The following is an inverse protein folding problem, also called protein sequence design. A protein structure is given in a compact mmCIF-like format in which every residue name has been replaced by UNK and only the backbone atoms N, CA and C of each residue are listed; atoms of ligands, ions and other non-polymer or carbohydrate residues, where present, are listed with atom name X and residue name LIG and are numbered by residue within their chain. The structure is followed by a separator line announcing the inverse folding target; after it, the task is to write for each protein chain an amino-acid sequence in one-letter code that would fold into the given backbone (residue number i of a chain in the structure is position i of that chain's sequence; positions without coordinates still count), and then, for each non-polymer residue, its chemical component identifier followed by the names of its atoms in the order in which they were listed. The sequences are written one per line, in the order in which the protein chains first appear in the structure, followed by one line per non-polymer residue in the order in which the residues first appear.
data_IF_888349408767
#
_entry.id   IF_888349408767
#
_cell.length_a   1.000
_cell.length_b   1.000
_cell.length_c   1.000
_cell.angle_alpha   90.00
_cell.angle_beta   90.00
_cell.angle_gamma   90.00
#
_symmetry.space_group_name_H-M   'P 1'
#
loop_
_entity.id
_entity.type
_entity.pdbx_description
1 polymer ?
#
# COMPACT_ATOMS: atom_id res chain seq x y z
N UNK A 1 -3.67 46.01 -9.59
CA UNK A 1 -2.94 44.35 -10.03
C UNK A 1 -3.20 43.89 -8.58
N UNK A 2 -2.98 42.46 -9.26
CA UNK A 2 -3.47 41.45 -8.30
C UNK A 2 -1.93 41.10 -7.45
N UNK A 3 -2.01 41.36 -6.23
CA UNK A 3 -0.67 41.46 -5.48
C UNK A 3 -0.64 39.51 -5.41
N UNK A 4 -0.92 38.78 -5.81
CA UNK A 4 -0.44 37.50 -5.83
C UNK A 4 0.06 37.16 -6.96
N UNK A 5 -0.47 38.24 -8.70
CA UNK A 5 1.01 38.17 -9.62
C UNK A 5 2.01 38.90 -9.49
N UNK A 6 1.98 39.80 -8.38
CA UNK A 6 3.57 40.74 -8.45
C UNK A 6 4.02 39.61 -7.04
N UNK A 7 3.92 38.78 -5.90
CA UNK A 7 5.13 37.57 -5.52
C UNK A 7 5.14 36.54 -6.88
N UNK A 8 4.55 36.34 -7.59
CA UNK A 8 4.88 35.07 -8.55
C UNK A 8 6.00 35.74 -9.55
N UNK A 9 5.58 37.26 -10.10
CA UNK A 9 6.52 37.61 -10.75
C UNK A 9 8.25 38.40 -9.95
N UNK A 10 7.73 39.09 -8.82
CA UNK A 10 8.95 39.01 -8.54
C UNK A 10 9.92 37.21 -7.43
N UNK A 11 9.01 36.37 -7.83
CA UNK A 11 10.03 35.03 -7.48
C UNK A 11 10.64 34.34 -8.67
N UNK A 12 10.10 34.98 -9.95
CA UNK A 12 10.44 34.36 -11.72
C UNK A 12 11.42 35.67 -11.58
N UNK A 13 11.33 36.49 -11.20
CA UNK A 13 12.45 37.54 -11.53
C UNK A 13 14.18 37.27 -10.85
N UNK A 14 13.61 36.47 -9.18
CA UNK A 14 14.87 36.38 -8.66
C UNK A 14 15.36 34.84 -9.22
N UNK A 15 14.73 34.07 -9.32
CA UNK A 15 14.86 33.02 -10.12
C UNK A 15 15.76 33.38 -11.14
N UNK A 16 15.52 34.04 -12.35
CA UNK A 16 16.21 34.75 -13.48
C UNK A 16 17.51 35.17 -13.30
N UNK A 17 17.86 36.13 -12.33
CA UNK A 17 18.94 36.72 -11.79
C UNK A 17 19.64 36.20 -10.98
N UNK A 18 19.67 35.06 -10.33
CA UNK A 18 20.37 34.78 -8.86
C UNK A 18 20.15 32.85 -9.03
N UNK A 19 19.50 32.17 -9.32
CA UNK A 19 18.97 30.95 -9.35
C UNK A 19 18.87 30.33 -10.28
N UNK A 20 19.11 30.63 -11.68
CA UNK A 20 18.92 29.94 -13.15
C UNK A 20 19.13 28.21 -12.97
N UNK A 21 20.39 28.50 -12.71
CA UNK A 21 21.36 27.49 -12.74
C UNK A 21 20.76 25.73 -11.72
N UNK A 22 19.84 26.63 -10.69
CA UNK A 22 20.37 25.82 -9.32
C UNK A 22 18.79 25.49 -9.51
N UNK A 23 17.64 26.10 -9.64
CA UNK A 23 16.23 25.30 -10.22
C UNK A 23 15.77 24.96 -11.78
N UNK A 24 15.73 23.73 -11.67
CA UNK A 24 14.65 23.46 -12.65
C UNK A 24 13.40 23.72 -13.22
N UNK A 25 12.56 24.30 -12.62
CA UNK A 25 11.46 24.28 -12.74
C UNK A 25 10.61 24.71 -11.40
N UNK A 26 9.75 25.76 -11.69
CA UNK A 26 8.70 26.25 -11.06
C UNK A 26 7.18 25.77 -11.21
N UNK A 27 6.08 25.72 -10.13
CA UNK A 27 4.99 25.25 -10.62
C UNK A 27 4.48 26.33 -9.50
N UNK A 28 3.21 26.51 -9.97
CA UNK A 28 1.94 27.15 -8.90
C UNK A 28 1.10 26.18 -8.71
N UNK A 29 0.30 25.77 -7.69
CA UNK A 29 -0.67 24.73 -7.43
C UNK A 29 -1.54 25.02 -6.49
N UNK A 30 -2.26 23.90 -6.04
CA UNK A 30 -3.39 24.65 -4.79
C UNK A 30 -4.80 25.42 -5.48
N UNK A 31 -5.54 25.87 -4.43
CA UNK A 31 -6.39 26.40 -4.50
C UNK A 31 -6.53 27.83 -5.81
N UNK A 32 -4.75 28.40 -5.81
CA UNK A 32 -5.27 29.58 -6.54
C UNK A 32 -5.32 28.55 -8.01
N UNK A 33 -4.86 28.01 -8.49
CA UNK A 33 -5.39 26.76 -9.61
C UNK A 33 -6.13 26.17 -10.11
N UNK A 34 -7.10 25.48 -8.60
CA UNK A 34 -7.59 25.13 -9.13
C UNK A 34 -9.47 25.66 -9.17
N UNK A 35 -9.22 26.82 -8.58
CA UNK A 35 -10.28 28.37 -8.26
C UNK A 35 -10.99 27.73 -7.66
N UNK A 36 -10.68 27.20 -6.35
CA UNK A 36 -11.07 27.24 -5.27
C UNK A 36 -10.54 27.86 -3.95
N UNK A 37 -10.55 29.77 -4.44
CA UNK A 37 -10.35 30.67 -3.78
C UNK A 37 -11.11 31.05 -2.81
N UNK A 38 -10.70 31.62 -1.38
CA UNK A 38 -10.95 31.91 -0.43
C UNK A 38 -10.40 33.35 -0.44
N UNK A 39 -11.22 34.89 0.45
CA UNK A 39 -10.41 35.87 0.72
C UNK A 39 -9.05 36.01 1.75
N UNK A 40 -8.97 34.58 1.97
CA UNK A 40 -7.68 34.15 3.03
C UNK A 40 -6.84 32.79 2.48
N UNK A 41 -7.29 32.55 0.98
CA UNK A 41 -6.53 31.54 0.51
C UNK A 41 -4.80 32.47 0.16
N UNK A 42 -3.97 31.50 0.14
CA UNK A 42 -2.32 31.92 -0.77
C UNK A 42 -2.11 31.88 -2.17
N UNK A 43 -1.28 31.72 -2.47
CA UNK A 43 -0.70 31.09 -3.54
C UNK A 43 0.66 29.89 -3.13
N UNK A 44 0.38 29.18 -3.36
CA UNK A 44 1.64 27.58 -3.25
C UNK A 44 2.36 27.67 -4.24
N UNK A 45 3.22 27.64 -4.16
CA UNK A 45 4.91 27.27 -5.04
C UNK A 45 5.60 26.99 -4.85
N UNK A 46 5.90 25.55 -5.48
CA UNK A 46 7.24 24.93 -5.13
C UNK A 46 8.20 24.65 -6.17
N UNK A 47 9.24 25.22 -6.34
CA UNK A 47 10.66 24.97 -7.10
C UNK A 47 11.24 23.64 -7.13
N UNK A 48 11.98 23.11 -8.60
CA UNK A 48 12.50 21.66 -7.92
C UNK A 48 13.78 22.14 -8.37
N UNK A 49 14.77 21.59 -7.07
CA UNK A 49 16.13 22.04 -7.31
C UNK A 49 16.89 21.20 -7.87
N UNK A 50 18.09 21.77 -8.58
CA UNK A 50 18.99 20.76 -8.97
C UNK A 50 20.63 20.79 -8.05
N UNK A 51 20.15 21.60 -7.14
CA UNK A 51 21.50 21.66 -6.02
C UNK A 51 21.21 22.53 -4.60
N UNK A 52 21.81 22.36 -3.78
CA UNK A 52 21.79 22.96 -2.53
C UNK A 52 21.31 24.42 -2.48
N UNK A 53 22.10 25.03 -3.24
CA UNK A 53 21.73 26.40 -3.63
C UNK A 53 20.07 26.90 -3.57
N UNK A 54 19.52 26.07 -4.66
CA UNK A 54 17.96 26.26 -4.46
C UNK A 54 17.28 26.00 -3.19
N UNK A 55 17.74 25.61 -2.39
CA UNK A 55 17.11 26.43 -0.77
C UNK A 55 17.15 27.46 -0.53
N UNK A 56 18.46 28.53 -0.62
CA UNK A 56 18.06 29.61 -0.28
C UNK A 56 17.19 30.73 -1.01
N UNK A 57 16.45 29.85 -2.16
CA UNK A 57 15.21 31.11 -2.64
C UNK A 57 13.55 30.54 -1.98
N UNK A 58 13.78 29.54 -0.93
CA UNK A 58 12.87 29.48 0.15
C UNK A 58 12.28 30.43 0.65
N UNK A 59 10.84 30.80 0.66
CA UNK A 59 10.41 32.13 1.51
C UNK A 59 9.26 31.70 2.24
N UNK A 60 9.00 32.34 3.68
CA UNK A 60 7.96 31.46 4.32
C UNK A 60 8.05 32.78 5.38
N UNK A 61 6.20 33.76 4.42
CA UNK A 61 6.09 34.57 4.94
C UNK A 61 4.52 35.44 5.43
N UNK A 62 4.27 36.10 5.78
CA UNK A 62 3.25 36.78 6.17
C UNK A 62 2.79 37.73 5.50
N UNK A 63 0.80 37.96 4.42
CA UNK A 63 1.18 39.42 4.07
C UNK A 63 -0.76 39.40 4.13
N UNK A 64 -1.02 40.16 4.32
CA UNK A 64 -2.41 40.50 4.47
C UNK A 64 -3.19 39.46 5.57
N UNK A 65 -2.33 38.85 6.46
CA UNK A 65 -2.77 38.26 7.47
C UNK A 65 -3.03 36.65 6.72
N UNK A 66 -2.48 36.26 5.76
CA UNK A 66 -1.92 35.07 4.89
C UNK A 66 -0.79 34.80 5.15
N UNK A 67 -0.41 33.35 4.92
CA UNK A 67 1.09 32.98 5.55
C UNK A 67 0.91 32.54 3.78
N UNK A 68 1.93 32.30 3.40
CA UNK A 68 2.84 32.29 2.12
C UNK A 68 4.65 31.18 2.33
N UNK A 69 4.03 30.07 1.28
CA UNK A 69 5.30 29.53 1.53
C UNK A 69 5.48 28.82 0.19
N UNK A 70 6.67 29.52 -0.25
CA UNK A 70 7.57 29.08 -1.58
C UNK A 70 8.87 28.65 -1.34
N UNK A 71 8.50 26.97 -1.59
CA UNK A 71 9.78 25.85 -1.11
C UNK A 71 9.99 25.27 -2.07
N UNK A 72 11.23 24.87 -1.86
CA UNK A 72 12.26 23.86 -2.54
C UNK A 72 11.91 22.23 -2.56
N UNK A 73 12.01 21.83 -3.39
CA UNK A 73 12.01 20.56 -3.39
C UNK A 73 12.86 19.83 -4.63
N UNK A 74 14.10 18.87 -3.73
CA UNK A 74 14.96 18.59 -4.95
C UNK A 74 14.53 17.31 -6.12
N UNK A 75 14.83 17.65 -7.22
CA UNK A 75 14.56 17.20 -8.10
C UNK A 75 14.38 15.28 -7.77
N UNK A 76 15.29 14.74 -6.87
CA UNK A 76 15.35 13.17 -6.67
C UNK A 76 13.63 12.83 -6.06
N UNK A 77 13.45 14.03 -5.14
CA UNK A 77 12.45 14.01 -4.37
C UNK A 77 10.92 14.09 -4.87
N UNK A 78 10.66 14.90 -6.15
CA UNK A 78 9.42 15.30 -6.76
C UNK A 78 9.90 13.97 -8.00
N UNK A 79 10.94 13.45 -8.32
CA UNK A 79 10.84 12.10 -9.01
C UNK A 79 10.12 11.02 -8.25
N UNK A 80 10.67 10.88 -7.01
CA UNK A 80 10.19 9.64 -6.06
C UNK A 80 8.50 10.01 -5.78
N UNK A 81 8.37 11.10 -5.59
CA UNK A 81 6.91 11.48 -5.15
C UNK A 81 5.98 10.88 -6.63
N UNK A 82 6.56 11.05 -7.89
CA UNK A 82 5.39 10.37 -8.91
C UNK A 82 5.57 9.02 -9.08
N UNK A 83 6.94 8.34 -9.12
CA UNK A 83 7.21 6.94 -9.39
C UNK A 83 6.19 6.02 -8.28
N UNK A 84 6.35 6.91 -6.97
CA UNK A 84 5.66 5.72 -5.74
C UNK A 84 4.31 6.73 -5.75
N UNK A 85 3.54 7.18 -6.71
CA UNK A 85 2.36 8.08 -6.64
C UNK A 85 1.81 8.92 -4.87
N UNK A 86 2.81 9.13 -4.53
CA UNK A 86 2.51 9.74 -3.19
C UNK A 86 1.32 11.09 -3.16
N UNK A 87 0.85 11.45 -1.93
CA UNK A 87 -0.04 12.62 -1.96
C UNK A 87 -0.31 13.64 -2.43
N UNK A 88 1.35 13.72 -2.85
CA UNK A 88 1.92 14.91 -3.52
C UNK A 88 1.77 15.09 -4.59
N UNK A 89 1.33 14.29 -5.66
CA UNK A 89 1.83 13.88 -6.72
C UNK A 89 0.81 15.00 -7.51
N UNK A 90 -0.15 15.26 -6.84
CA UNK A 90 -1.39 16.54 -7.46
C UNK A 90 -0.56 18.12 -7.67
N UNK A 91 0.16 17.83 -6.53
CA UNK A 91 0.83 19.36 -7.27
C UNK A 91 1.68 19.11 -8.38
N UNK A 92 1.92 17.98 -9.39
CA UNK A 92 2.65 18.34 -10.55
C UNK A 92 1.79 17.45 -11.36
N UNK A 93 0.64 17.08 -11.24
CA UNK A 93 -0.75 16.90 -12.01
C UNK A 93 -1.29 17.82 -11.70
N UNK A 94 -2.08 18.53 -11.46
CA UNK A 94 -2.66 19.86 -11.51
C UNK A 94 -2.07 21.53 -11.25
N UNK A 95 -0.81 21.11 -10.94
CA UNK A 95 -0.33 22.28 -11.05
C UNK A 95 0.43 22.92 -12.31
N UNK A 96 0.53 24.69 -12.28
CA UNK A 96 1.11 25.07 -13.69
C UNK A 96 2.26 25.69 -13.54
N UNK A 97 2.99 24.94 -14.70
CA UNK A 97 4.81 25.51 -14.90
C UNK A 97 4.43 26.95 -14.68
N UNK A 98 4.93 28.11 -13.97
CA UNK A 98 5.44 29.65 -14.13
C UNK A 98 6.53 30.03 -14.69
N UNK A 99 8.35 28.69 -14.50
CA UNK A 99 8.59 28.94 -14.64
C UNK A 99 9.84 27.87 -15.06
N UNK A 100 10.69 27.94 -16.05
CA UNK A 100 11.51 26.47 -16.29
C UNK A 100 12.84 27.48 -16.87
N UNK A 101 14.10 26.59 -16.27
CA UNK A 101 15.28 25.91 -17.02
C UNK A 101 14.95 25.72 -18.76
N UNK A 102 14.91 26.92 -19.68
CA UNK A 102 14.48 26.70 -20.65
C UNK A 102 13.90 25.63 -21.03
N UNK A 103 14.55 24.91 -22.39
CA UNK A 103 13.17 23.96 -23.11
C UNK A 103 13.74 22.40 -22.27
N UNK A 104 14.73 22.09 -21.48
CA UNK A 104 14.93 21.05 -20.50
C UNK A 104 14.12 21.12 -19.61
N UNK A 105 14.18 22.55 -18.95
CA UNK A 105 13.06 22.77 -17.45
C UNK A 105 11.38 22.47 -17.57
N UNK A 106 10.97 22.44 -19.04
CA UNK A 106 9.98 22.34 -19.46
C UNK A 106 9.70 20.92 -19.96
N UNK A 107 10.46 20.43 -20.71
CA UNK A 107 10.59 18.61 -21.00
C UNK A 107 10.34 17.85 -20.09
N UNK A 108 11.12 18.16 -18.70
CA UNK A 108 10.92 17.69 -17.55
C UNK A 108 9.98 17.47 -16.60
N UNK A 109 9.26 18.29 -16.76
CA UNK A 109 7.45 19.02 -16.24
C UNK A 109 6.96 18.24 -16.95
N UNK A 110 6.70 18.35 -18.29
CA UNK A 110 6.11 17.12 -19.19
C UNK A 110 6.22 15.58 -19.10
N UNK A 111 7.50 15.40 -18.68
CA UNK A 111 7.47 14.14 -18.74
C UNK A 111 7.05 13.89 -17.02
N UNK A 112 6.86 14.66 -15.98
CA UNK A 112 6.38 14.32 -15.05
C UNK A 112 4.68 13.99 -14.97
N UNK A 113 4.50 14.44 -15.93
CA UNK A 113 2.87 14.92 -16.14
C UNK A 113 2.21 13.81 -17.01
N UNK A 114 3.51 13.14 -17.98
CA UNK A 114 3.10 12.33 -18.64
C UNK A 114 3.35 11.04 -17.68
N UNK A 115 3.85 10.40 -16.96
CA UNK A 115 4.01 9.30 -15.69
C UNK A 115 3.00 9.27 -15.28
N UNK A 116 2.70 10.58 -14.72
CA UNK A 116 1.00 10.30 -13.85
C UNK A 116 0.04 10.14 -14.66
N UNK A 117 -0.12 10.51 -16.10
CA UNK A 117 -1.24 10.05 -17.06
C UNK A 117 -0.70 8.73 -17.12
N UNK A 118 -0.14 8.28 -17.38
CA UNK A 118 0.40 6.93 -17.93
C UNK A 118 0.01 5.61 -16.54
N UNK A 119 0.26 6.46 -15.17
CA UNK A 119 0.29 5.37 -14.48
C UNK A 119 -1.23 5.83 -14.32
N UNK A 120 -1.97 6.38 -13.76
CA UNK A 120 -3.36 6.74 -14.13
C UNK A 120 -3.84 5.56 -14.93
N UNK A 121 -4.02 5.74 -16.24
CA UNK A 121 -4.69 4.90 -17.64
C UNK A 121 -3.89 3.69 -17.94
N UNK A 122 -2.71 3.12 -17.68
CA UNK A 122 -2.29 1.66 -18.22
C UNK A 122 -1.97 1.02 -17.66
N UNK A 123 -1.92 1.15 -15.80
CA UNK A 123 -1.71 0.73 -15.05
C UNK A 123 -3.01 -0.30 -14.23
N UNK A 124 -2.83 -1.31 -13.13
CA UNK A 124 -3.84 -2.16 -12.89
C UNK A 124 -3.73 -1.52 -11.40
N UNK A 125 -4.93 -1.52 -10.76
CA UNK A 125 -4.58 -1.62 -9.49
C UNK A 125 -4.06 -1.87 -8.16
N UNK A 126 -3.22 -2.75 -8.36
CA UNK A 126 -1.74 -3.15 -7.82
C UNK A 126 -1.44 -2.79 -8.16
N UNK A 127 -0.52 -1.92 -9.16
CA UNK A 127 0.27 -1.16 -9.23
C UNK A 127 1.24 -0.39 -7.69
N UNK A 128 0.97 -0.05 -7.21
CA UNK A 128 1.16 0.36 -5.95
C UNK A 128 1.16 -0.28 -4.64
N UNK A 129 1.20 -1.97 -5.25
CA UNK A 129 1.06 -2.75 -4.02
C UNK A 129 1.36 -2.79 -2.42
N UNK A 130 2.65 -2.21 -2.79
CA UNK A 130 3.79 -2.49 -1.67
C UNK A 130 3.29 -1.22 -0.85
N UNK A 131 2.98 0.33 -1.11
CA UNK A 131 2.85 1.13 -0.79
C UNK A 131 0.82 1.26 0.13
N UNK A 132 0.07 0.61 -0.31
CA UNK A 132 -0.79 0.16 -0.12
C UNK A 132 -0.85 -0.41 1.16
N UNK A 133 0.21 -1.79 1.05
CA UNK A 133 0.36 -2.78 2.16
C UNK A 133 0.72 -1.83 3.49
N UNK A 134 1.68 -0.93 3.06
CA UNK A 134 2.53 -0.28 3.80
C UNK A 134 1.43 0.84 5.03
N UNK A 135 0.15 1.26 3.97
CA UNK A 135 -1.01 2.08 4.62
C UNK A 135 -1.44 1.48 5.55
N UNK A 136 -1.65 0.04 4.86
CA UNK A 136 -2.86 -0.52 5.79
C UNK A 136 -1.87 -1.24 7.31
N UNK A 137 -0.75 -1.46 7.15
CA UNK A 137 0.01 -1.40 8.54
C UNK A 137 -0.20 -0.47 9.36
N UNK A 138 -0.09 0.93 8.79
CA UNK A 138 0.20 2.12 9.34
C UNK A 138 -1.63 2.52 10.53
N UNK A 139 -2.71 2.14 9.32
CA UNK A 139 -3.34 2.37 10.01
C UNK A 139 -4.22 1.11 10.89
N UNK A 140 -3.38 -0.38 10.88
CA UNK A 140 -3.55 -0.92 11.74
C UNK A 140 -3.25 -0.69 13.23
N UNK A 141 -1.61 -0.06 13.29
CA UNK A 141 -1.01 0.54 14.35
C UNK A 141 -2.22 1.77 14.75
N UNK A 142 -2.39 2.52 14.09
CA UNK A 142 -3.41 3.68 14.54
C UNK A 142 -4.79 3.24 15.10
N UNK A 143 -5.18 2.01 14.82
CA UNK A 143 -6.71 1.68 15.53
C UNK A 143 -5.88 0.97 16.89
N UNK A 144 -4.81 0.85 17.24
CA UNK A 144 -4.49 0.29 18.35
C UNK A 144 -3.76 0.88 19.37
N UNK A 145 -3.54 2.10 18.94
CA UNK A 145 -3.44 3.51 19.31
C UNK A 145 -4.45 3.95 20.02
N UNK A 146 -5.48 3.72 19.24
CA UNK A 146 -7.04 4.66 19.20
C UNK A 146 -7.70 4.22 20.74
N UNK A 147 -7.36 2.64 20.82
CA UNK A 147 -7.98 1.98 21.93
C UNK A 147 -6.89 2.12 23.21
N UNK A 148 -6.05 2.24 23.26
CA UNK A 148 -4.96 2.74 24.47
C UNK A 148 -5.47 4.58 24.50
N UNK A 149 -6.10 5.31 23.54
CA UNK A 149 -5.71 6.75 24.23
C UNK A 149 -7.21 7.12 24.66
N UNK A 150 -6.94 8.73 25.48
CA UNK A 150 -7.42 9.47 25.55
C UNK A 150 -8.47 10.42 25.00
N UNK A 151 -9.28 10.70 25.02
CA UNK A 151 -9.86 11.74 24.12
C UNK A 151 -9.11 13.01 24.66
N UNK A 152 -8.61 14.29 23.77
CA UNK A 152 -9.07 14.35 22.68
C UNK A 152 -7.92 13.55 21.83
N UNK A 153 -7.01 13.02 22.42
CA UNK A 153 -6.03 12.08 21.24
C UNK A 153 -6.99 11.01 20.30
N UNK A 154 -7.70 10.52 20.99
CA UNK A 154 -8.90 9.33 19.68
C UNK A 154 -9.27 10.48 18.41
N UNK A 155 -9.86 11.80 18.69
CA UNK A 155 -10.27 12.38 17.79
C UNK A 155 -9.14 12.65 16.50
N UNK A 156 -8.02 12.78 17.09
CA UNK A 156 -6.49 12.85 16.19
C UNK A 156 -6.34 11.85 15.65
N UNK A 157 -6.63 10.93 16.12
CA UNK A 157 -6.15 9.34 15.49
C UNK A 157 -7.25 9.24 14.49
N UNK A 158 -8.55 9.50 14.66
CA UNK A 158 -9.65 9.39 13.60
C UNK A 158 -9.14 10.09 12.17
N UNK A 159 -9.52 11.45 12.88
CA UNK A 159 -8.61 12.43 11.19
C UNK A 159 -7.32 11.86 10.53
N UNK A 160 -6.45 11.50 11.11
CA UNK A 160 -5.50 10.48 10.67
C UNK A 160 -5.88 9.35 9.86
N UNK A 161 -6.70 8.23 10.59
CA UNK A 161 -7.27 7.51 9.95
C UNK A 161 -7.81 7.51 8.81
N UNK A 162 -9.16 9.01 8.39
CA UNK A 162 -9.38 9.48 7.19
C UNK A 162 -8.50 9.59 6.48
N UNK A 163 -7.58 10.45 6.58
CA UNK A 163 -6.38 10.65 5.14
C UNK A 163 -5.60 9.31 4.99
N UNK A 164 -5.44 8.65 5.77
CA UNK A 164 -5.03 7.68 5.39
C UNK A 164 -5.56 6.19 4.57
N UNK A 165 -6.54 6.29 4.89
CA UNK A 165 -7.71 5.57 4.03
C UNK A 165 -7.72 6.02 3.01
N UNK A 166 -8.48 7.26 2.94
CA UNK A 166 -8.30 7.97 1.34
C UNK A 166 -7.06 7.86 0.74
N UNK A 167 -6.01 7.72 1.09
CA UNK A 167 -4.13 7.71 0.28
C UNK A 167 -4.09 6.03 -0.27
N UNK A 168 -5.07 5.88 0.52
CA UNK A 168 -4.76 3.92 0.03
C UNK A 168 -6.16 3.82 -0.94
N UNK A 169 -6.97 4.53 -0.73
CA UNK A 169 -8.00 4.07 -2.07
C UNK A 169 -7.55 4.81 -3.17
N UNK A 170 -6.89 6.29 -2.97
CA UNK A 170 -6.62 6.83 -4.20
C UNK A 170 -5.18 6.29 -4.96
N UNK A 171 -4.58 5.26 -4.22
CA UNK A 171 -3.47 4.28 -4.87
C UNK A 171 -3.79 3.61 -5.52
N UNK A 172 -5.26 2.40 -4.93
CA UNK A 172 -5.74 1.46 -5.37
C UNK A 172 -6.75 1.82 -7.12
N UNK A 173 -7.14 3.00 -7.14
CA UNK A 173 -7.71 4.08 -7.69
C UNK A 173 -6.35 4.67 -8.97
N UNK A 174 -5.14 4.84 -8.65
CA UNK A 174 -4.36 5.40 -9.67
C UNK A 174 -4.64 6.83 -9.79
N UNK A 175 -5.32 7.21 -8.25
CA UNK A 175 -5.90 8.87 -8.56
C UNK A 175 -5.20 9.60 -7.23
N UNK A 176 -5.37 10.62 -7.90
CA UNK A 176 -4.94 12.16 -6.37
C UNK A 176 -5.79 13.05 -6.30
N UNK A 177 -6.13 13.44 -4.99
CA UNK A 177 -6.54 14.49 -4.61
C UNK A 177 -6.44 16.19 -5.08
N UNK A 178 -7.44 16.28 -5.77
CA UNK A 178 -7.08 17.57 -6.91
C UNK A 178 -7.53 18.76 -6.10
N UNK A 179 -8.45 18.76 -5.04
CA UNK A 179 -9.23 19.81 -3.99
C UNK A 179 -8.63 19.94 -2.83
N UNK A 180 -7.62 18.65 -2.63
CA UNK A 180 -7.10 18.49 -1.11
C UNK A 180 -7.85 18.14 -0.33
N UNK A 181 -7.84 18.78 0.99
CA UNK A 181 -9.14 17.81 2.44
C UNK A 181 -10.39 18.92 1.81
N UNK A 182 -10.42 20.07 0.96
CA UNK A 182 -11.72 20.71 0.75
C UNK A 182 -13.12 20.13 0.01
N UNK A 183 -12.28 19.03 -0.81
CA UNK A 183 -13.39 18.31 -1.33
C UNK A 183 -12.98 16.60 -0.96
N UNK A 184 -12.77 16.51 0.11
CA UNK A 184 -11.73 15.07 0.11
C UNK A 184 -12.82 14.06 0.23
N UNK A 185 -14.15 13.69 0.70
CA UNK A 185 -15.09 12.65 0.99
C UNK A 185 -15.55 12.84 -1.29
N UNK A 186 -15.81 13.92 -1.38
CA UNK A 186 -16.77 13.68 -2.70
C UNK A 186 -15.69 13.11 -3.51
N UNK A 187 -14.33 13.59 -3.88
CA UNK A 187 -13.13 12.85 -4.55
C UNK A 187 -12.97 11.23 -4.07
N UNK A 188 -13.15 10.89 -2.93
CA UNK A 188 -13.00 9.58 -2.45
C UNK A 188 -14.73 8.44 -3.04
N UNK A 189 -15.45 9.37 -2.80
CA UNK A 189 -16.82 8.89 -3.23
C UNK A 189 -16.94 8.83 -4.71
N UNK A 190 -16.40 9.55 -5.69
CA UNK A 190 -15.73 9.47 -6.96
C UNK A 190 -14.79 8.53 -7.47
N UNK A 191 -14.28 7.47 -6.61
CA UNK A 191 -13.13 6.76 -6.96
C UNK A 191 -14.16 4.89 -7.14
N UNK A 192 -13.67 4.90 -8.39
CA UNK A 192 -14.55 3.17 -8.92
C UNK A 192 -14.43 2.12 -7.64
N UNK A 193 -12.80 2.09 -7.39
CA UNK A 193 -13.01 1.05 -6.86
C UNK A 193 -12.88 1.35 -5.00
N UNK A 194 -13.53 1.10 -4.49
CA UNK A 194 -13.71 1.33 -2.53
C UNK A 194 -14.55 0.33 -2.04
N UNK A 195 -14.24 0.34 -0.86
CA UNK A 195 -15.55 -0.90 -0.34
C UNK A 195 -16.50 0.16 -0.50
N UNK A 196 -17.96 -0.91 -0.23
CA UNK A 196 -19.51 -0.51 -0.24
C UNK A 196 -19.75 0.73 0.57
N UNK A 197 -19.28 0.22 2.17
CA UNK A 197 -19.70 0.93 3.56
C UNK A 197 -18.87 1.99 3.34
N UNK A 198 -17.23 2.44 2.45
CA UNK A 198 -16.28 3.11 3.03
C UNK A 198 -17.00 4.41 3.59
N UNK A 199 -18.01 5.25 2.08
CA UNK A 199 -18.10 6.57 2.64
C UNK A 199 -18.78 6.76 4.64
N UNK A 200 -19.66 6.59 4.67
CA UNK A 200 -20.61 6.17 5.78
C UNK A 200 -19.72 5.70 6.62
N UNK A 201 -18.42 5.06 7.09
CA UNK A 201 -17.43 5.19 8.25
C UNK A 201 -16.74 6.46 7.78
N UNK A 202 -16.21 6.96 6.35
CA UNK A 202 -15.60 7.99 6.85
C UNK A 202 -16.41 9.28 7.61
N UNK A 203 -17.66 9.56 7.00
CA UNK A 203 -17.92 10.54 7.74
C UNK A 203 -18.61 10.15 9.01
N UNK A 204 -18.74 8.75 9.74
CA UNK A 204 -18.80 8.86 11.22
C UNK A 204 -17.45 9.18 11.99
N UNK A 205 -16.11 8.92 11.49
CA UNK A 205 -15.13 9.42 12.09
C UNK A 205 -14.78 11.28 12.22
N UNK A 206 -15.50 11.54 11.06
CA UNK A 206 -15.69 12.81 11.49
C UNK A 206 -16.63 13.47 12.29
N UNK A 207 -17.64 12.81 12.84
CA UNK A 207 -18.52 13.47 13.59
C UNK A 207 -18.79 13.10 14.67
N UNK A 208 -17.91 12.16 15.05
CA UNK A 208 -17.46 12.30 16.63
C UNK A 208 -16.44 11.06 17.15
N UNK A 209 -16.62 10.67 18.08
CA UNK A 209 -15.93 9.67 18.38
C UNK A 209 -15.91 8.21 18.61
N UNK A 210 -15.96 7.16 17.70
CA UNK A 210 -16.40 5.71 17.30
C UNK A 210 -14.95 4.84 18.08
N UNK A 211 -16.38 4.13 18.18
CA UNK A 211 -15.96 2.99 19.09
C UNK A 211 -14.26 1.75 18.29
N UNK A 212 -13.14 1.65 19.13
CA UNK A 212 -12.02 1.35 18.12
C UNK A 212 -12.41 -0.28 17.43
N UNK A 213 -13.88 -1.01 18.37
CA UNK A 213 -14.40 -2.31 17.23
C UNK A 213 -14.86 -1.79 16.60
N UNK A 214 -16.03 -0.41 16.48
CA UNK A 214 -15.68 -0.65 14.71
C UNK A 214 -15.08 0.12 13.94
N UNK A 215 -13.68 0.92 14.18
CA UNK A 215 -12.36 1.15 13.71
C UNK A 215 -12.27 -0.17 13.29
N UNK A 216 -11.97 -1.32 14.11
CA UNK A 216 -11.55 -2.56 13.94
C UNK A 216 -12.08 -3.14 12.89
N UNK A 217 -13.61 -3.50 12.77
CA UNK A 217 -14.48 -3.62 11.44
C UNK A 217 -14.23 -2.93 10.26
N UNK A 218 -14.17 -1.52 9.92
CA UNK A 218 -13.35 -0.92 9.06
C UNK A 218 -12.12 -1.33 8.42
N UNK A 219 -11.26 -1.54 9.42
CA UNK A 219 -9.79 -1.97 8.70
C UNK A 219 -10.02 -3.83 8.54
N UNK A 220 -10.86 -4.28 8.68
CA UNK A 220 -10.96 -5.90 8.04
C UNK A 220 -11.72 -5.56 6.78
N UNK A 221 -12.41 -5.28 6.60
CA UNK A 221 -13.32 -4.54 5.46
C UNK A 221 -12.35 -3.45 4.64
N UNK A 222 -11.34 -2.95 4.75
CA UNK A 222 -10.37 -2.73 3.87
C UNK A 222 -9.47 -3.83 3.49
N UNK A 223 -9.16 -4.90 4.61
CA UNK A 223 -8.42 -5.94 4.39
C UNK A 223 -9.01 -6.86 3.33
N UNK A 224 -10.50 -6.94 3.32
CA UNK A 224 -10.77 -8.12 2.48
C UNK A 224 -11.09 -7.17 1.42
N UNK A 225 -11.31 -5.95 0.95
CA UNK A 225 -11.38 -5.17 -0.03
C UNK A 225 -9.93 -5.30 -0.84
N UNK A 226 -9.04 -5.32 -0.46
CA UNK A 226 -7.76 -4.97 -0.95
C UNK A 226 -6.89 -6.83 -1.33
N UNK A 227 -7.64 -7.45 -0.36
CA UNK A 227 -7.41 -9.06 -0.94
C UNK A 227 -8.40 -9.45 -2.02
N UNK A 228 -9.63 -8.81 -2.70
CA UNK A 228 -10.23 -8.98 -3.54
C UNK A 228 -9.66 -8.60 -4.89
N UNK A 229 -9.39 -7.12 -4.63
CA UNK A 229 -8.42 -6.64 -5.59
C UNK A 229 -6.87 -8.03 -6.49
N UNK A 230 -6.63 -8.12 -5.31
CA UNK A 230 -4.97 -8.30 -5.31
C UNK A 230 -5.50 -10.42 -6.13
N UNK A 231 -6.97 -10.40 -6.18
CA UNK A 231 -7.02 -11.82 -6.77
C UNK A 231 -7.58 -11.65 -7.88
N UNK A 232 -8.09 -10.73 -8.32
CA UNK A 232 -9.08 -10.16 -9.14
C UNK A 232 -7.59 -9.85 -10.23
N UNK A 233 -6.61 -9.30 -9.82
CA UNK A 233 -5.53 -8.90 -10.38
C UNK A 233 -4.92 -10.01 -11.20
N UNK A 234 -4.73 -10.77 -10.23
CA UNK A 234 -3.93 -12.44 -10.72
C UNK A 234 -4.92 -12.89 -11.15
N UNK A 235 -6.47 -13.13 -11.62
CA UNK A 235 -6.73 -13.76 -12.41
C UNK A 235 -6.98 -13.56 -13.53
N UNK A 236 -6.60 -12.36 -14.45
CA UNK A 236 -6.64 -11.57 -15.51
C UNK A 236 -5.33 -12.01 -15.65
N UNK A 237 -4.08 -12.27 -15.27
CA UNK A 237 -2.56 -12.85 -15.73
C UNK A 237 -2.86 -14.44 -15.18
N UNK A 238 -2.16 -15.28 -16.10
CA UNK A 238 -2.45 -16.68 -15.78
C UNK A 238 -1.53 -16.30 -14.22
N UNK A 239 -2.52 -17.37 -13.58
CA UNK A 239 -2.00 -17.89 -12.59
C UNK A 239 -0.47 -18.62 -12.34
N UNK A 240 0.39 -17.51 -12.92
CA UNK A 240 1.60 -18.13 -12.35
C UNK A 240 1.70 -19.36 -10.42
N UNK A 241 1.14 -20.38 -10.99
CA UNK A 241 1.20 -21.39 -10.40
C UNK A 241 2.28 -21.10 -8.87
N UNK A 242 1.50 -20.60 -7.95
CA UNK A 242 2.42 -21.23 -6.69
C UNK A 242 3.28 -22.40 -7.17
N UNK A 243 4.72 -22.40 -7.21
CA UNK A 243 5.17 -23.38 -7.37
C UNK A 243 5.32 -24.31 -5.90
N UNK A 244 4.34 -25.28 -6.50
CA UNK A 244 4.24 -26.49 -4.92
C UNK A 244 5.61 -27.45 -5.34
N UNK A 245 6.04 -27.96 -5.84
CA UNK A 245 7.32 -28.56 -6.31
C UNK A 245 7.62 -28.12 -5.18
N UNK A 246 8.43 -29.63 -3.96
CA UNK A 246 8.82 -29.47 -3.08
C UNK A 246 8.17 -29.15 -1.75
N UNK A 247 7.25 -28.50 -1.89
CA UNK A 247 6.45 -27.88 -0.85
C UNK A 247 5.51 -29.07 0.47
N UNK A 248 4.95 -29.63 -0.59
CA UNK A 248 4.80 -31.23 0.88
C UNK A 248 5.50 -31.63 1.25
N UNK A 249 6.93 -32.35 0.61
CA UNK A 249 8.15 -32.54 1.39
C UNK A 249 8.97 -31.80 2.58
N UNK A 250 8.80 -30.46 2.55
CA UNK A 250 9.08 -29.67 3.18
C UNK A 250 8.05 -29.75 4.38
N UNK A 251 6.95 -29.65 4.15
CA UNK A 251 5.87 -29.36 5.22
C UNK A 251 5.70 -30.38 6.14
N UNK A 252 5.46 -32.11 5.36
CA UNK A 252 5.58 -33.10 6.18
C UNK A 252 6.31 -33.08 7.46
N UNK A 253 7.72 -32.74 7.61
CA UNK A 253 8.05 -33.03 9.30
C UNK A 253 7.48 -31.80 10.08
N UNK A 254 6.73 -31.07 10.02
CA UNK A 254 5.76 -30.19 10.15
C UNK A 254 4.45 -31.02 10.63
N UNK A 255 3.73 -31.33 10.05
CA UNK A 255 2.08 -32.18 10.56
C UNK A 255 3.11 -33.07 11.27
N UNK A 256 3.94 -34.53 11.16
CA UNK A 256 4.08 -34.69 11.72
C UNK A 256 5.04 -34.52 13.49
N UNK A 257 5.77 -33.66 13.48
CA UNK A 257 5.60 -32.88 14.72
C UNK A 257 4.68 -32.57 15.07
N UNK A 258 3.33 -31.92 14.78
CA UNK A 258 2.25 -31.82 15.33
C UNK A 258 1.28 -33.02 15.84
N UNK A 259 1.24 -34.45 14.97
CA UNK A 259 0.70 -35.87 15.44
C UNK A 259 1.72 -35.88 16.61
N UNK A 260 2.74 -36.06 16.29
CA UNK A 260 3.93 -36.37 17.45
C UNK A 260 3.46 -36.10 18.84
N UNK A 261 3.25 -34.51 18.71
CA UNK A 261 3.36 -33.62 20.29
C UNK A 261 1.57 -33.83 20.62
N UNK A 262 0.77 -34.07 19.70
CA UNK A 262 -0.96 -34.47 19.97
C UNK A 262 -0.65 -35.72 20.68
N UNK A 263 0.01 -36.57 19.78
CA UNK A 263 -0.05 -38.11 20.93
C UNK A 263 0.41 -38.06 21.87
N UNK A 264 2.12 -37.34 22.88
CA UNK A 264 2.34 -37.23 23.65
C UNK A 264 1.67 -36.55 24.76
N UNK A 265 0.20 -35.96 24.20
CA UNK A 265 0.08 -34.45 25.52
C UNK A 265 1.00 -33.09 25.57
N UNK A 266 1.58 -33.17 24.40
CA UNK A 266 2.35 -31.69 24.60
C UNK A 266 1.68 -30.64 23.98
N UNK A 267 0.39 -30.02 24.65
CA UNK A 267 0.00 -29.13 24.08
C UNK A 267 0.65 -27.57 23.63
N UNK A 268 1.65 -27.48 24.08
CA UNK A 268 2.39 -26.26 23.67
C UNK A 268 2.87 -26.66 22.43
N UNK A 269 3.97 -27.48 22.44
CA UNK A 269 4.31 -27.86 21.24
C UNK A 269 3.36 -28.31 19.74
N UNK A 270 2.44 -28.96 19.97
CA UNK A 270 1.23 -29.11 19.32
C UNK A 270 0.83 -27.20 18.35
N UNK A 271 0.59 -26.99 19.69
CA UNK A 271 0.50 -25.56 19.17
C UNK A 271 1.21 -24.29 18.57
N UNK A 272 2.15 -24.52 18.26
CA UNK A 272 3.59 -23.83 18.59
C UNK A 272 3.69 -24.29 16.76
N UNK A 273 3.84 -25.89 16.56
CA UNK A 273 3.72 -26.53 15.25
C UNK A 273 2.74 -26.32 14.32
N UNK A 274 1.28 -26.10 15.05
CA UNK A 274 0.63 -25.96 14.01
C UNK A 274 0.35 -24.57 13.59
N UNK A 275 0.63 -23.47 14.37
CA UNK A 275 1.05 -21.85 14.15
C UNK A 275 1.88 -21.61 12.90
N UNK A 276 3.14 -22.28 13.01
CA UNK A 276 4.26 -21.99 11.72
C UNK A 276 3.50 -23.12 10.96
N UNK A 277 2.97 -23.94 10.73
CA UNK A 277 2.22 -24.36 9.73
C UNK A 277 1.39 -23.50 8.98
N UNK A 278 0.68 -22.78 9.87
CA UNK A 278 -0.47 -22.32 9.45
C UNK A 278 -0.03 -21.02 8.72
N UNK A 279 0.77 -20.13 9.30
CA UNK A 279 1.72 -18.92 8.33
C UNK A 279 1.91 -19.17 6.86
N UNK A 280 2.25 -20.56 6.56
CA UNK A 280 2.40 -21.22 5.11
C UNK A 280 1.61 -21.57 4.46
N UNK A 281 -0.04 -21.98 5.15
CA UNK A 281 -0.98 -22.27 4.87
C UNK A 281 -1.84 -21.35 4.24
N UNK A 282 -1.86 -20.25 4.85
CA UNK A 282 -2.18 -18.61 4.83
C UNK A 282 -1.64 -18.06 3.62
N UNK A 283 -0.91 -18.44 3.47
CA UNK A 283 -0.32 -18.07 1.61
C UNK A 283 -0.81 -18.17 0.93
N UNK A 284 -0.73 -19.92 1.18
CA UNK A 284 -1.38 -20.79 0.04
C UNK A 284 -2.80 -20.59 -0.29
N UNK A 285 -3.68 -20.48 0.87
CA UNK A 285 -5.13 -19.98 1.06
C UNK A 285 -4.93 -18.85 0.31
N UNK A 286 -4.51 -17.73 0.12
CA UNK A 286 -4.25 -15.96 0.09
C UNK A 286 -3.94 -16.64 -1.53
N UNK A 287 -3.28 -17.90 -2.20
CA UNK A 287 -2.79 -17.80 -3.95
C UNK A 287 -4.19 -18.69 -4.29
N UNK A 288 -5.05 -18.75 -3.44
CA UNK A 288 -6.45 -19.33 -4.04
C UNK A 288 -6.62 -21.24 -3.77
N UNK A 289 -5.76 -21.65 -2.80
CA UNK A 289 -6.55 -22.52 -2.56
C UNK A 289 -6.78 -23.22 -1.56
N UNK A 290 -7.96 -24.04 -1.79
CA UNK A 290 -8.74 -24.53 -0.66
C UNK A 290 -7.80 -25.99 0.30
N UNK A 291 -7.53 -25.14 1.47
CA UNK A 291 -7.04 -25.80 2.73
C UNK A 291 -7.81 -25.75 3.83
N UNK A 292 -7.89 -26.87 4.52
CA UNK A 292 -8.47 -26.53 6.05
C UNK A 292 -7.23 -25.93 7.05
N UNK A 293 -7.59 -24.89 7.80
CA UNK A 293 -6.94 -24.32 8.57
C UNK A 293 -6.56 -25.02 9.76
N UNK A 294 -5.54 -25.06 10.44
CA UNK A 294 -4.91 -25.74 11.33
C UNK A 294 -5.71 -25.57 13.06
N UNK A 295 -6.10 -24.58 12.73
CA UNK A 295 -7.45 -24.19 14.08
C UNK A 295 -8.52 -23.76 13.38
N UNK A 296 -9.55 -24.30 12.79
CA UNK A 296 -11.02 -24.69 12.17
C UNK A 296 -11.59 -25.12 13.14
N UNK A 297 -12.66 -24.56 13.75
CA UNK A 297 -13.78 -25.08 14.57
C UNK A 297 -13.29 -24.53 15.72
N UNK A 298 -12.46 -23.30 15.74
CA UNK A 298 -12.01 -22.59 16.85
C UNK A 298 -11.08 -24.37 18.16
N UNK A 299 -10.37 -25.20 17.33
CA UNK A 299 -9.97 -25.93 17.68
C UNK A 299 -8.40 -25.56 18.75
N UNK A 300 -8.26 -25.86 19.98
CA UNK A 300 -7.59 -25.56 21.11
C UNK A 300 -6.81 -26.54 21.67
N UNK A 301 -7.32 -27.65 21.59
CA UNK A 301 -6.84 -29.17 22.29
C UNK A 301 -6.11 -29.54 21.44
N UNK A 302 -5.05 -30.22 21.84
CA UNK A 302 -4.03 -31.45 20.60
C UNK A 302 -4.39 -31.99 19.87
N UNK A 303 -5.74 -33.03 19.90
CA UNK A 303 -6.17 -33.50 19.16
C UNK A 303 -6.94 -32.83 18.13
N UNK A 304 -7.80 -31.80 18.77
CA UNK A 304 -8.68 -31.34 17.38
C UNK A 304 -7.98 -30.97 16.55
N UNK A 305 -6.35 -30.10 16.72
CA UNK A 305 -5.66 -29.34 15.63
C UNK A 305 -5.15 -30.28 15.03
N UNK A 306 -4.38 -31.59 15.64
CA UNK A 306 -3.80 -32.71 14.80
C UNK A 306 -4.89 -32.99 13.93
N UNK A 307 -6.13 -33.74 14.12
CA UNK A 307 -7.20 -33.86 13.28
C UNK A 307 -7.44 -32.72 12.19
N UNK A 308 -7.66 -31.65 12.03
CA UNK A 308 -7.51 -30.28 11.23
C UNK A 308 -5.94 -30.62 10.52
N UNK A 309 -5.00 -30.59 10.83
CA UNK A 309 -3.32 -31.61 9.87
C UNK A 309 -3.67 -32.94 9.48
N UNK A 310 -4.50 -33.40 9.87
CA UNK A 310 -4.75 -34.61 8.96
C UNK A 310 -5.33 -34.47 7.44
N UNK A 311 -6.75 -33.48 8.10
CA UNK A 311 -7.29 -32.66 7.09
C UNK A 311 -6.64 -32.24 5.73
N UNK A 312 -6.00 -31.17 6.24
CA UNK A 312 -5.25 -30.30 5.87
C UNK A 312 -3.98 -30.98 4.81
N UNK A 313 -3.33 -32.23 5.19
CA UNK A 313 -2.42 -32.63 4.37
C UNK A 313 -3.07 -33.82 3.37
N UNK A 314 -3.88 -34.12 4.02
CA UNK A 314 -4.71 -35.07 2.85
C UNK A 314 -5.37 -34.13 1.07
N UNK A 315 -5.41 -32.77 1.84
CA UNK A 315 -6.32 -31.59 0.93
C UNK A 315 -4.84 -31.49 -0.08
N UNK A 316 -4.15 -31.21 0.46
CA UNK A 316 -2.43 -30.66 0.10
C UNK A 316 -2.31 -31.82 -1.15
N UNK A 317 -2.75 -33.26 -0.85
CA UNK A 317 -1.88 -34.42 -1.81
C UNK A 317 -3.09 -34.03 -2.66
N UNK A 318 -4.50 -34.21 -2.54
CA UNK A 318 -5.01 -33.96 -3.67
C UNK A 318 -4.81 -32.80 -4.75
N UNK A 319 -4.35 -31.57 -4.47
CA UNK A 319 -4.54 -30.52 -4.85
C UNK A 319 -3.09 -30.79 -5.88
N UNK A 320 -2.05 -31.57 -5.70
CA UNK A 320 -0.79 -31.67 -6.03
C UNK A 320 -1.28 -33.01 -7.29
N UNK A 321 -1.55 -33.86 -6.59
CA UNK A 321 -2.26 -35.12 -7.83
C UNK A 321 -2.96 -34.24 -8.58
N UNK A 322 -4.42 -33.47 -8.78
CA UNK A 322 -4.69 -32.44 -9.52
C UNK A 322 -3.94 -32.16 -10.63
N UNK A 323 -2.73 -31.32 -10.01
CA UNK A 323 -1.75 -30.52 -10.58
C UNK A 323 -0.77 -31.24 -11.44
N UNK A 324 -0.96 -32.54 -11.12
CA UNK A 324 0.33 -33.47 -11.77
C UNK A 324 1.50 -33.18 -11.31
N UNK A 325 1.39 -32.92 -9.69
CA UNK A 325 2.94 -32.45 -9.18
C UNK A 325 3.02 -33.87 -8.80
N UNK A 326 4.31 -34.46 -8.87
CA UNK A 326 4.62 -35.65 -7.49
C UNK A 326 5.51 -35.27 -6.60
N UNK A 327 5.09 -36.06 -5.86
CA UNK A 327 5.64 -36.28 -4.30
C UNK A 327 6.85 -37.03 -4.45
N UNK A 328 7.91 -36.47 -3.98
CA UNK A 328 9.36 -37.22 -3.86
C UNK A 328 9.07 -38.09 -2.20
N UNK A 329 9.04 -39.13 -2.59
CA UNK A 329 9.17 -40.46 -1.50
C UNK A 329 9.85 -41.90 -1.85
N UNK A 330 10.74 -41.89 -0.64
CA UNK A 330 11.55 -43.39 -0.79
C UNK A 330 11.10 -43.98 -0.15
N UNK A 331 11.19 -45.28 -0.22
CA UNK A 331 10.81 -46.54 0.78
C UNK A 331 12.29 -46.85 1.44
N UNK A 332 12.96 -46.73 0.28
CA UNK A 332 14.82 -48.08 0.33
C UNK A 332 15.58 -46.32 0.87
N UNK A 333 16.75 -46.51 1.35
CA UNK A 333 17.53 -45.79 1.64
C UNK A 333 18.41 -46.11 0.63
N UNK A 334 19.14 -47.07 -0.53
CA UNK A 334 19.74 -47.44 -1.61
C UNK A 334 19.14 -45.97 -2.39
N UNK A 335 18.05 -46.46 -2.77
CA UNK A 335 17.17 -45.41 -3.43
C UNK A 335 17.58 -43.80 -2.94
N UNK A 336 17.29 -43.34 -1.53
CA UNK A 336 17.49 -41.33 -1.28
C UNK A 336 19.03 -41.65 -1.78
N UNK A 337 20.09 -42.19 -1.75
CA UNK A 337 21.41 -42.25 -1.56
C UNK A 337 21.86 -41.97 -2.99
N UNK A 338 21.01 -42.69 -4.26
CA UNK A 338 21.15 -42.83 -5.52
C UNK A 338 20.48 -41.71 -5.99
N UNK A 339 19.32 -40.77 -5.20
CA UNK A 339 18.55 -39.56 -5.57
C UNK A 339 19.77 -38.35 -5.09
N UNK A 340 20.07 -38.62 -4.06
CA UNK A 340 21.09 -37.48 -3.60
C UNK A 340 22.42 -37.68 -4.69
N UNK A 341 23.09 -38.86 -5.50
CA UNK A 341 23.91 -38.79 -6.14
C UNK A 341 23.81 -38.31 -7.60
N UNK A 342 22.46 -37.80 -8.03
CA UNK A 342 22.15 -37.84 -9.48
C UNK A 342 22.03 -39.33 -10.21
N UNK A 343 22.00 -40.05 -9.93
CA UNK A 343 21.84 -41.72 -10.45
C UNK A 343 20.26 -41.81 -10.61
N UNK A 344 19.93 -41.93 -11.92
CA UNK A 344 18.96 -42.39 -12.21
C UNK A 344 17.98 -43.57 -11.16
N UNK A 345 17.47 -43.08 -11.06
CA UNK A 345 16.39 -44.37 -9.59
C UNK A 345 15.91 -45.40 -11.06
N UNK A 346 15.91 -46.96 -10.05
CA UNK A 346 15.43 -47.62 -11.30
C UNK A 346 13.55 -47.95 -10.88
N UNK A 347 13.46 -46.89 -11.98
CA UNK A 347 11.87 -46.91 -11.91
C UNK A 347 11.16 -46.04 -12.67
N UNK A 348 11.56 -45.05 -13.49
CA UNK A 348 10.90 -44.35 -14.30
C UNK A 348 10.48 -44.89 -15.52
#
# INVERSE_FOLDING_TARGET
MDDKRLMLDALIGEIEDNYRESVAFAVVYGSYVTGQTSPKSDVDVVFAGKDQRAYELQRTFIFGGVGYDFFCMPLERVRRIVDEFQPLVSIFASGKLIWADGAAGVAHFAELQQAIQTAAQTTGPTRYAAQVEALLTQIKALVFDHRVAGQPQRQHIQGRLTLLIGDLLARVNRAYFRYGIKRYLEEIDAFELKPGSVINQLQSLTRGVVPTDDLARMVLDLQRFWREIKRQSQATGEIAGTDLTGFYEEAVSSWNKIHHAARIGDAQLTYLAASCLEDELVRLRAGGLSLTPMFEGNATGPAEIAANATINQRELVEVLAQRGIPIVEFDDIADVVAFIRGQDTPGD
#
